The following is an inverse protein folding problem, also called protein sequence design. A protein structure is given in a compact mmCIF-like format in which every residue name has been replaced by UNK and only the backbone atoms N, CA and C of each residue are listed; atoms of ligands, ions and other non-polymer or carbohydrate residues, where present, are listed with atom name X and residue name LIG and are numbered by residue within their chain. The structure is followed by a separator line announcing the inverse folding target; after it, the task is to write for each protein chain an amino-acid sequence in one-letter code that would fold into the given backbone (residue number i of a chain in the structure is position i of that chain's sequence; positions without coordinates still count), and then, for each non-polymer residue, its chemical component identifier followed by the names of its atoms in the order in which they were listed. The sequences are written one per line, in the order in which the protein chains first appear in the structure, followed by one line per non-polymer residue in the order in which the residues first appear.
data_IF_722598724328
#
_entry.id   IF_722598724328
#
_cell.length_a   1.000
_cell.length_b   1.000
_cell.length_c   1.000
_cell.angle_alpha   90.00
_cell.angle_beta   90.00
_cell.angle_gamma   90.00
#
_symmetry.space_group_name_H-M   'P 1'
#
loop_
_entity.id
_entity.type
_entity.pdbx_description
1 polymer ?
#
# COMPACT_ATOMS: atom_id res chain seq x y z
N UNK A 1 13.94 -17.14 -12.61
CA UNK A 1 14.75 -16.13 -12.23
C UNK A 1 14.21 -14.86 -11.87
N UNK A 2 12.66 -14.70 -11.65
CA UNK A 2 12.06 -13.52 -10.89
C UNK A 2 11.86 -14.02 -9.33
N UNK A 3 12.03 -14.90 -9.21
CA UNK A 3 11.78 -15.42 -7.31
C UNK A 3 13.40 -15.47 -7.30
N UNK A 4 14.22 -15.98 -8.11
CA UNK A 4 15.75 -15.93 -7.63
C UNK A 4 16.32 -14.58 -7.58
N UNK A 5 15.44 -13.39 -8.38
CA UNK A 5 15.78 -11.99 -8.21
C UNK A 5 15.37 -12.01 -6.81
N UNK A 6 14.29 -11.78 -6.54
CA UNK A 6 13.45 -11.33 -5.10
C UNK A 6 14.58 -11.92 -3.66
N UNK A 7 14.69 -13.48 -4.27
CA UNK A 7 15.45 -14.09 -3.30
C UNK A 7 16.54 -13.43 -2.68
N UNK A 8 17.67 -12.73 -3.80
CA UNK A 8 18.85 -11.81 -3.78
C UNK A 8 18.40 -10.59 -3.50
N UNK A 9 17.60 -9.41 -3.71
CA UNK A 9 17.08 -8.61 -2.92
C UNK A 9 16.75 -8.95 -1.74
N UNK A 10 16.12 -10.20 -1.15
CA UNK A 10 15.67 -9.70 0.50
C UNK A 10 16.88 -10.53 1.10
N UNK A 11 17.53 -11.23 0.86
CA UNK A 11 18.53 -12.16 1.50
C UNK A 11 20.12 -10.91 1.42
N UNK A 12 20.44 -10.35 0.46
CA UNK A 12 21.33 -9.49 0.29
C UNK A 12 21.32 -8.18 -0.15
N UNK A 13 20.34 -7.83 0.12
CA UNK A 13 20.29 -6.25 -0.38
C UNK A 13 20.29 -5.51 -2.09
N UNK A 14 19.86 -4.84 -2.29
CA UNK A 14 19.60 -4.15 -3.85
C UNK A 14 21.15 -3.89 -4.38
N UNK A 15 22.42 -3.43 -4.02
CA UNK A 15 23.56 -3.63 -4.15
C UNK A 15 24.09 -4.77 -4.29
N UNK A 16 23.98 -5.80 -3.97
CA UNK A 16 24.44 -7.25 -4.34
C UNK A 16 24.06 -7.68 -5.59
N UNK A 17 22.44 -7.35 -6.11
CA UNK A 17 22.28 -7.55 -7.43
C UNK A 17 22.41 -7.49 -8.52
N UNK A 18 22.99 -8.67 -9.22
CA UNK A 18 23.91 -8.50 -10.30
C UNK A 18 23.10 -9.89 -11.56
N UNK A 19 23.44 -9.56 -12.76
CA UNK A 19 22.87 -10.31 -13.42
C UNK A 19 24.02 -11.97 -13.05
N UNK A 20 25.15 -11.96 -12.64
CA UNK A 20 25.85 -13.11 -12.01
C UNK A 20 25.09 -13.40 -10.86
N UNK A 21 24.88 -12.80 -10.20
CA UNK A 21 24.25 -13.58 -8.41
C UNK A 21 22.35 -13.67 -8.61
N UNK A 22 22.11 -12.92 -9.48
CA UNK A 22 20.76 -13.99 -10.22
C UNK A 22 20.69 -15.06 -10.40
N UNK A 23 22.09 -14.72 -12.01
CA UNK A 23 21.78 -16.34 -12.63
C UNK A 23 22.28 -17.62 -11.48
N UNK A 24 23.00 -17.30 -10.50
CA UNK A 24 23.44 -18.30 -9.89
C UNK A 24 22.38 -18.75 -8.93
N UNK A 25 21.26 -17.31 -8.34
CA UNK A 25 20.46 -17.96 -7.22
C UNK A 25 19.35 -18.91 -8.59
N UNK A 26 19.43 -18.45 -9.44
CA UNK A 26 17.91 -18.80 -10.56
C UNK A 26 18.22 -20.20 -10.99
N UNK A 27 19.85 -20.60 -10.80
CA UNK A 27 20.47 -22.06 -11.27
C UNK A 27 21.11 -21.80 -12.99
N UNK A 28 20.60 -20.34 -13.82
CA UNK A 28 20.23 -20.17 -15.17
C UNK A 28 21.77 -19.81 -15.49
N UNK A 29 22.39 -19.97 -16.52
CA UNK A 29 23.11 -18.95 -17.56
C UNK A 29 23.46 -17.33 -17.01
N UNK A 30 24.11 -16.80 -16.80
CA UNK A 30 23.90 -14.94 -17.09
C UNK A 30 23.56 -14.47 -18.26
N UNK A 31 23.62 -14.74 -19.35
CA UNK A 31 23.57 -14.72 -20.65
C UNK A 31 21.46 -14.50 -20.59
N UNK A 32 21.14 -14.97 -19.90
CA UNK A 32 19.92 -15.49 -20.25
C UNK A 32 19.24 -14.54 -19.40
N UNK A 33 19.83 -13.75 -18.69
CA UNK A 33 18.94 -12.70 -17.93
C UNK A 33 18.63 -11.75 -19.53
N UNK A 34 19.97 -10.93 -19.76
CA UNK A 34 20.05 -9.70 -20.48
C UNK A 34 18.99 -10.69 -21.78
N UNK A 35 19.25 -11.80 -22.44
CA UNK A 35 18.24 -12.24 -23.65
C UNK A 35 16.67 -12.05 -23.29
N UNK A 36 16.34 -12.36 -21.83
CA UNK A 36 14.99 -12.48 -21.68
C UNK A 36 14.26 -11.06 -21.33
N UNK A 37 15.23 -10.36 -20.64
CA UNK A 37 15.01 -9.43 -19.70
C UNK A 37 15.62 -7.96 -20.45
N UNK A 38 16.73 -7.69 -21.18
CA UNK A 38 17.05 -7.04 -22.07
C UNK A 38 18.13 -6.09 -21.31
N UNK A 39 17.74 -5.88 -19.68
CA UNK A 39 18.15 -5.07 -18.57
C UNK A 39 18.14 -5.65 -17.08
N UNK A 40 19.18 -5.23 -16.58
CA UNK A 40 19.23 -5.46 -14.80
C UNK A 40 17.83 -5.25 -13.96
N UNK A 41 17.40 -3.97 -14.56
CA UNK A 41 16.39 -2.81 -14.25
C UNK A 41 15.35 -3.49 -14.32
N UNK A 42 14.81 -3.67 -15.86
CA UNK A 42 13.60 -4.50 -16.33
C UNK A 42 13.66 -6.03 -15.34
N UNK A 43 14.31 -6.73 -15.02
CA UNK A 43 14.58 -7.73 -14.26
C UNK A 43 14.05 -7.24 -13.36
N UNK A 44 14.59 -6.06 -12.36
CA UNK A 44 14.46 -6.18 -11.55
C UNK A 44 12.91 -5.48 -10.77
N UNK A 45 12.14 -4.73 -12.40
CA UNK A 45 10.72 -4.42 -12.07
C UNK A 45 10.04 -5.55 -12.14
N UNK A 46 10.30 -6.44 -13.25
CA UNK A 46 9.42 -7.41 -13.61
C UNK A 46 9.59 -8.82 -12.28
N UNK A 47 10.54 -8.48 -11.43
CA UNK A 47 10.31 -9.20 -10.50
C UNK A 47 9.81 -9.45 -9.24
N UNK A 48 10.00 -7.54 -8.91
CA UNK A 48 9.07 -6.49 -7.99
C UNK A 48 7.13 -6.85 -8.72
N UNK A 49 7.24 -6.67 -9.67
CA UNK A 49 5.80 -6.95 -10.06
C UNK A 49 5.01 -8.40 -9.82
N UNK A 50 6.12 -9.35 -10.11
CA UNK A 50 5.60 -10.73 -10.07
C UNK A 50 4.91 -10.77 -8.76
N UNK A 51 6.29 -10.74 -7.85
CA UNK A 51 6.34 -10.87 -5.76
C UNK A 51 4.83 -10.11 -5.49
N UNK A 52 4.91 -8.76 -6.05
CA UNK A 52 3.13 -8.21 -5.44
C UNK A 52 2.02 -8.75 -5.78
N UNK A 53 1.85 -8.98 -7.21
CA UNK A 53 1.18 -9.82 -7.95
C UNK A 53 0.76 -11.19 -6.87
N UNK A 54 1.81 -11.88 -6.66
CA UNK A 54 1.48 -13.03 -5.78
C UNK A 54 0.60 -12.99 -4.40
N UNK A 55 1.30 -11.92 -3.61
CA UNK A 55 1.37 -11.44 -2.91
C UNK A 55 -0.18 -10.92 -2.69
N UNK A 56 -0.97 -9.97 -3.61
CA UNK A 56 -1.98 -9.54 -3.97
C UNK A 56 -2.98 -10.26 -4.11
N UNK A 57 -2.61 -11.19 -5.06
CA UNK A 57 -3.87 -12.37 -5.02
C UNK A 57 -4.16 -13.51 -4.13
N UNK A 58 -2.84 -13.67 -2.95
CA UNK A 58 -3.29 -14.09 -1.43
C UNK A 58 -4.32 -13.64 -1.10
N UNK A 59 -4.35 -12.46 -1.10
CA UNK A 59 -5.53 -11.78 0.14
C UNK A 59 -6.37 -11.10 -0.66
N UNK A 60 -6.87 -11.11 -2.21
CA UNK A 60 -7.82 -10.26 -3.17
C UNK A 60 -9.36 -11.05 -2.53
N UNK A 61 -9.08 -12.37 -2.56
CA UNK A 61 -10.51 -12.81 -1.60
C UNK A 61 -10.94 -12.59 -0.20
N UNK A 62 -10.13 -12.48 0.37
CA UNK A 62 -10.41 -11.49 2.03
C UNK A 62 -10.49 -10.12 1.95
N UNK A 63 -9.66 -9.81 1.06
CA UNK A 63 -9.86 -8.13 0.85
C UNK A 63 -11.94 -7.91 0.36
N UNK A 64 -11.93 -8.53 -0.56
CA UNK A 64 -13.68 -8.68 -1.37
C UNK A 64 -14.81 -8.69 -0.31
N UNK A 65 -14.26 -9.95 1.13
CA UNK A 65 -15.44 -9.57 2.06
C UNK A 65 -15.08 -8.49 2.84
N UNK A 66 -14.21 -7.38 3.28
CA UNK A 66 -14.09 -6.44 3.96
C UNK A 66 -15.62 -5.67 3.86
N UNK A 67 -16.29 -5.61 4.84
CA UNK A 67 -17.35 -4.22 4.70
C UNK A 67 -17.59 -3.01 5.72
N UNK A 68 -16.15 -2.96 6.22
CA UNK A 68 -16.09 -1.70 7.46
C UNK A 68 -14.55 -1.20 7.17
N UNK A 69 -14.15 -0.34 7.58
CA UNK A 69 -13.05 0.37 7.85
C UNK A 69 -12.09 -0.38 8.53
N UNK A 70 -13.13 -0.71 9.93
CA UNK A 70 -12.51 -1.70 11.10
C UNK A 70 -11.64 -3.42 10.35
N UNK A 71 -12.44 -3.51 9.75
CA UNK A 71 -11.98 -4.88 9.03
C UNK A 71 -11.19 -4.57 8.15
N UNK A 72 -10.82 -3.60 7.31
CA UNK A 72 -9.80 -2.95 6.28
C UNK A 72 -8.25 -3.35 7.57
N UNK A 73 -8.61 -2.06 8.30
CA UNK A 73 -7.50 -2.31 9.13
C UNK A 73 -6.82 -3.76 10.10
N UNK A 74 -8.12 -4.21 10.47
CA UNK A 74 -7.52 -5.69 11.10
C UNK A 74 -7.41 -6.91 9.53
N UNK A 75 -7.25 -6.77 8.62
CA UNK A 75 -6.87 -7.25 7.56
C UNK A 75 -5.40 -6.81 7.22
N UNK A 76 -5.38 -5.19 7.20
CA UNK A 76 -3.91 -4.98 7.35
C UNK A 76 -2.83 -4.85 8.13
N UNK A 77 -3.75 -5.04 9.79
CA UNK A 77 -2.06 -5.96 10.16
C UNK A 77 -1.98 -7.36 10.13
N UNK A 78 -3.13 -8.03 9.65
CA UNK A 78 -2.45 -9.43 9.45
C UNK A 78 -1.64 -9.78 8.47
N UNK A 79 -1.90 -8.71 7.13
CA UNK A 79 -1.16 -8.31 6.66
C UNK A 79 0.23 -8.29 6.64
N UNK A 80 0.51 -7.50 7.49
CA UNK A 80 1.25 -6.52 7.91
C UNK A 80 2.82 -7.64 8.70
N UNK A 81 1.85 -8.47 10.05
CA UNK A 81 2.59 -9.22 10.78
C UNK A 81 2.95 -10.22 9.41
N UNK A 82 1.92 -10.76 8.65
CA UNK A 82 2.41 -11.92 7.89
C UNK A 82 3.55 -11.69 6.41
N UNK A 83 3.43 -10.23 6.07
CA UNK A 83 4.84 -10.15 5.11
C UNK A 83 6.31 -9.91 5.93
N UNK A 84 5.84 -9.16 7.60
CA UNK A 84 7.26 -8.80 7.88
C UNK A 84 7.61 -10.30 8.71
N UNK A 85 6.98 -10.99 9.08
CA UNK A 85 7.67 -12.29 9.27
C UNK A 85 8.54 -12.78 8.03
N UNK A 86 7.95 -13.04 6.43
CA UNK A 86 8.34 -13.50 5.23
C UNK A 86 9.53 -12.87 5.16
N UNK A 87 9.77 -11.23 5.35
CA UNK A 87 10.84 -10.41 4.79
C UNK A 87 10.46 -9.34 3.98
N UNK A 88 9.34 -9.60 3.41
CA UNK A 88 8.84 -8.86 1.86
C UNK A 88 8.81 -6.99 2.76
N UNK A 89 8.69 -6.90 3.90
CA UNK A 89 8.85 -5.33 4.06
C UNK A 89 10.33 -5.12 3.61
N UNK A 90 11.03 -5.29 4.50
CA UNK A 90 12.52 -4.81 3.98
C UNK A 90 12.83 -4.85 2.81
N UNK A 91 12.63 -5.55 1.97
CA UNK A 91 12.37 -5.70 0.16
C UNK A 91 11.93 -4.43 -0.06
N UNK A 92 10.56 -4.47 0.40
CA UNK A 92 10.07 -2.64 -0.05
C UNK A 92 10.95 -1.53 0.27
N UNK A 93 11.11 -1.25 2.09
CA UNK A 93 12.16 -0.13 1.96
C UNK A 93 13.02 -0.16 1.20
N UNK A 94 13.85 -1.10 0.41
CA UNK A 94 15.00 -1.09 0.33
C UNK A 94 14.90 -0.30 -1.60
N UNK A 95 13.61 -1.05 -1.96
CA UNK A 95 12.80 -0.92 -3.43
C UNK A 95 12.61 0.98 -3.34
N UNK A 96 11.79 1.36 -2.26
CA UNK A 96 11.44 2.45 -2.00
C UNK A 96 12.55 3.82 -2.21
N UNK A 97 13.71 3.01 -1.15
CA UNK A 97 15.34 3.93 -1.31
C UNK A 97 15.89 3.82 -2.08
N UNK A 98 16.23 2.73 -3.09
CA UNK A 98 16.34 3.05 -3.83
C UNK A 98 15.78 3.72 -5.16
N UNK A 99 14.61 3.93 -5.11
CA UNK A 99 13.75 4.84 -6.14
C UNK A 99 13.83 6.15 -6.01
N UNK A 100 14.60 6.79 -4.98
CA UNK A 100 14.68 8.10 -4.80
C UNK A 100 16.63 8.51 -5.45
N UNK A 101 16.93 7.25 -5.45
CA UNK A 101 18.51 7.57 -6.32
C UNK A 101 18.75 6.65 -7.55
N UNK A 102 17.60 6.23 -7.90
CA UNK A 102 18.02 5.24 -9.38
C UNK A 102 16.58 5.70 -9.80
N UNK A 103 16.25 6.58 -10.91
CA UNK A 103 15.33 6.74 -12.00
C UNK A 103 14.35 5.67 -12.27
N UNK A 104 14.82 3.85 -12.39
CA UNK A 104 14.11 3.20 -13.47
C UNK A 104 13.48 2.20 -12.01
N UNK A 105 14.33 2.33 -10.86
CA UNK A 105 13.17 1.41 -9.98
C UNK A 105 11.55 2.29 -9.58
N UNK A 106 11.60 3.66 -9.41
CA UNK A 106 10.72 4.20 -9.42
C UNK A 106 9.50 3.93 -9.86
N UNK A 107 9.16 3.62 -11.19
CA UNK A 107 8.28 2.95 -12.01
C UNK A 107 8.03 1.59 -11.71
N UNK A 108 9.16 0.99 -11.19
CA UNK A 108 8.50 -0.47 -11.00
C UNK A 108 8.22 -0.95 -9.57
N UNK A 109 8.54 -0.22 -8.92
CA UNK A 109 8.53 -0.19 -7.72
C UNK A 109 6.63 0.90 -7.25
N UNK A 110 6.32 1.81 -7.80
CA UNK A 110 5.15 1.70 -8.34
C UNK A 110 4.16 0.88 -8.86
N UNK A 111 4.41 0.32 -9.48
CA UNK A 111 3.63 -0.74 -10.06
C UNK A 111 3.40 -1.84 -9.08
N UNK A 112 4.58 -1.99 -8.51
CA UNK A 112 4.25 -3.22 -7.14
C UNK A 112 3.18 -2.69 -6.51
N UNK A 113 2.97 -1.11 -6.12
CA UNK A 113 2.18 -0.35 -4.99
C UNK A 113 1.16 -0.38 -5.47
N UNK A 114 0.70 0.13 -6.71
CA UNK A 114 -0.57 0.32 -7.25
C UNK A 114 -1.47 -0.72 -7.53
N UNK A 115 -0.54 -2.18 -7.46
CA UNK A 115 -1.60 -3.78 -7.49
C UNK A 115 -2.03 -3.59 -5.82
N UNK A 116 -1.39 -3.41 -4.64
CA UNK A 116 -2.03 -2.89 -3.31
C UNK A 116 -3.53 -2.06 -3.27
N UNK A 117 -2.79 -0.86 -3.84
CA UNK A 117 -3.87 0.57 -3.92
C UNK A 117 -4.77 0.10 -4.86
N UNK A 118 -4.67 -0.29 -5.69
CA UNK A 118 -6.16 -0.97 -6.38
C UNK A 118 -7.20 -1.57 -5.56
N UNK A 119 -6.33 -3.03 -4.91
CA UNK A 119 -7.25 -3.71 -3.87
C UNK A 119 -8.03 -2.89 -2.74
N UNK A 120 -6.90 -2.09 -2.03
CA UNK A 120 -7.66 -0.94 -1.21
C UNK A 120 -8.82 -0.09 -1.54
N UNK A 121 -8.44 0.55 -2.70
CA UNK A 121 -9.30 1.60 -3.38
C UNK A 121 -10.86 0.38 -3.48
N UNK A 122 -11.03 -0.53 -4.12
CA UNK A 122 -12.20 -1.39 -4.05
C UNK A 122 -12.76 -1.79 -2.89
N UNK A 123 -12.18 -1.75 -1.90
CA UNK A 123 -12.46 -1.89 -0.52
C UNK A 123 -13.39 -0.15 0.13
N UNK A 124 -12.52 0.49 -0.39
CA UNK A 124 -13.38 1.68 0.42
C UNK A 124 -14.14 2.49 -0.61
N UNK A 125 -14.30 2.04 -1.94
CA UNK A 125 -15.32 2.26 -3.20
C UNK A 125 -16.39 1.72 -2.12
N UNK A 126 -16.20 0.60 -1.69
CA UNK A 126 -17.37 -0.43 -1.24
C UNK A 126 -18.45 -0.01 0.16
N UNK A 127 -16.94 0.08 0.72
CA UNK A 127 -17.16 0.58 2.45
C UNK A 127 -17.64 1.88 2.60
N UNK A 128 -17.04 2.88 1.69
CA UNK A 128 -17.63 4.48 2.03
C UNK A 128 -18.68 4.99 1.51
N UNK A 129 -19.30 4.08 0.24
CA UNK A 129 -20.78 3.80 -0.12
C UNK A 129 -21.31 3.79 0.10
N UNK A 130 -21.82 3.30 1.81
CA UNK A 130 -22.58 2.62 2.36
C UNK A 130 -22.73 4.02 3.33
N UNK A 131 -21.87 4.66 3.73
CA UNK A 131 -21.60 5.88 4.46
C UNK A 131 -21.95 7.47 4.20
N UNK A 132 -22.38 8.31 5.65
CA UNK A 132 -22.35 9.31 5.24
C UNK A 132 -21.37 10.17 4.17
N UNK A 133 -19.99 9.94 4.50
CA UNK A 133 -18.96 10.11 3.89
C UNK A 133 -18.80 9.96 2.68
N UNK A 134 -19.51 8.67 1.89
CA UNK A 134 -19.19 8.31 0.56
C UNK A 134 -18.99 9.42 -0.30
N UNK A 135 -19.91 10.51 -0.40
CA UNK A 135 -20.41 11.66 -1.47
C UNK A 135 -19.10 12.32 -1.62
N UNK A 136 -17.91 12.48 -0.07
CA UNK A 136 -16.80 13.66 0.01
C UNK A 136 -15.78 13.21 0.33
N UNK A 137 -15.76 11.64 0.28
CA UNK A 137 -14.42 11.06 0.51
C UNK A 137 -13.94 10.64 -1.10
N UNK A 138 -12.52 10.67 -1.18
CA UNK A 138 -11.47 10.24 -2.29
C UNK A 138 -11.35 9.02 -2.13
N UNK A 139 -11.56 7.86 -2.53
CA UNK A 139 -11.19 6.55 -2.40
C UNK A 139 -9.83 5.96 -3.01
N UNK A 140 -9.39 6.89 -3.98
CA UNK A 140 -8.67 6.39 -4.63
C UNK A 140 -7.44 7.49 -3.77
N UNK A 141 -7.29 8.49 -3.66
CA UNK A 141 -6.29 9.52 -2.94
C UNK A 141 -6.27 8.73 -1.03
N UNK A 142 -7.26 7.91 -0.71
CA UNK A 142 -7.18 7.35 0.47
C UNK A 142 -6.54 6.07 0.61
N UNK A 143 -6.25 5.09 -0.56
CA UNK A 143 -6.18 3.73 -1.15
C UNK A 143 -4.60 4.19 -1.26
N UNK A 144 -4.23 5.15 -1.62
CA UNK A 144 -2.55 5.95 -1.85
C UNK A 144 -2.06 6.35 -0.01
N UNK A 145 -2.98 6.88 0.22
CA UNK A 145 -2.91 7.45 1.90
C UNK A 145 -2.23 6.45 2.70
N UNK A 146 -3.38 5.00 2.73
CA UNK A 146 -3.03 3.94 3.21
C UNK A 146 -1.85 2.95 3.17
N UNK A 147 -1.84 3.07 1.29
CA UNK A 147 -0.24 2.38 1.12
C UNK A 147 0.56 3.08 1.47
N UNK A 148 0.92 4.34 1.67
CA UNK A 148 2.18 4.82 2.33
C UNK A 148 2.41 4.83 3.31
N UNK A 149 0.99 5.27 4.45
CA UNK A 149 1.06 4.85 5.85
C UNK A 149 1.58 3.58 6.05
N UNK A 150 1.25 2.62 5.72
CA UNK A 150 1.40 1.09 5.70
C UNK A 150 2.64 0.86 5.98
N UNK A 151 3.55 1.38 4.15
CA UNK A 151 5.20 1.10 4.12
C UNK A 151 6.12 1.97 4.91
N UNK A 152 5.24 3.32 4.90
CA UNK A 152 6.48 4.30 6.63
C UNK A 152 6.22 3.87 8.03
N UNK A 153 4.50 3.05 8.72
CA UNK A 153 4.57 2.41 9.81
C UNK A 153 5.67 1.11 9.57
N UNK A 154 6.04 0.30 8.52
CA UNK A 154 6.60 -0.91 8.69
C UNK A 154 8.31 -0.42 8.87
N UNK A 155 8.64 0.76 7.98
CA UNK A 155 9.88 1.26 8.46
C UNK A 155 10.13 1.44 9.43
N UNK A 156 9.29 2.07 10.17
CA UNK A 156 9.05 3.16 11.75
C UNK A 156 9.32 1.64 12.80
N UNK A 157 8.72 0.62 12.11
CA UNK A 157 8.76 -0.28 13.51
C UNK A 157 10.19 -1.28 13.53
N UNK A 158 10.94 -0.61 12.50
CA UNK A 158 12.78 -0.96 12.49
C UNK A 158 13.29 -0.14 13.44
N UNK A 159 12.86 0.97 13.65
CA UNK A 159 13.52 1.86 14.81
C UNK A 159 12.66 1.84 16.31
N UNK A 160 11.50 2.12 15.94
CA UNK A 160 10.40 1.44 17.25
C UNK A 160 9.01 0.71 17.17
N UNK A 161 9.37 -0.03 17.62
CA UNK A 161 7.95 -1.56 17.31
C UNK A 161 7.31 -1.06 18.35
N UNK A 162 7.45 -0.23 19.53
CA UNK A 162 6.33 0.05 20.64
C UNK A 162 5.56 1.35 20.03
N UNK A 163 6.60 2.05 19.14
CA UNK A 163 5.72 3.93 19.07
C UNK A 163 4.78 2.81 17.57
N UNK A 164 5.23 1.81 16.58
CA UNK A 164 4.58 1.54 15.59
C UNK A 164 3.43 0.87 16.17
N UNK A 165 3.39 0.12 17.03
CA UNK A 165 1.87 -0.55 17.64
C UNK A 165 0.96 0.22 17.77
N UNK A 166 1.73 1.38 18.62
CA UNK A 166 0.55 2.61 19.41
C UNK A 166 0.16 3.25 18.03
N UNK A 167 0.81 3.65 17.03
CA UNK A 167 0.09 4.58 15.66
C UNK A 167 -0.69 3.52 15.15
N UNK A 168 -0.41 2.00 15.31
CA UNK A 168 -1.58 0.93 14.08
C UNK A 168 -2.97 0.88 15.29
N UNK A 169 -3.22 0.87 16.79
CA UNK A 169 -3.95 1.78 17.42
C UNK A 169 -4.75 2.98 17.61
N UNK A 170 -3.94 3.93 17.39
CA UNK A 170 -4.77 5.27 16.71
C UNK A 170 -5.38 4.63 15.67
N UNK A 171 -5.19 4.05 14.44
CA UNK A 171 -5.82 3.91 13.32
C UNK A 171 -6.78 3.28 13.22
N UNK A 172 -6.94 2.30 14.67
CA UNK A 172 -8.02 1.35 14.82
C UNK A 172 -9.11 2.09 15.39
N UNK A 173 -8.85 2.98 16.80
CA UNK A 173 -9.53 4.08 17.12
C UNK A 173 -10.38 4.85 16.12
N UNK A 174 -9.78 5.58 14.98
CA UNK A 174 -9.97 6.29 14.06
C UNK A 174 -11.19 5.66 13.21
N UNK A 175 -10.83 4.63 12.95
CA UNK A 175 -12.07 3.55 12.36
C UNK A 175 -13.43 3.47 12.99
N UNK A 176 -12.77 3.03 14.64
CA UNK A 176 -14.24 2.74 15.28
C UNK A 176 -14.87 4.11 15.49
N UNK A 177 -14.30 5.21 15.73
CA UNK A 177 -14.88 6.16 15.63
C UNK A 177 -15.71 6.32 14.57
N UNK A 178 -15.49 6.27 12.94
CA UNK A 178 -15.93 6.73 11.95
C UNK A 178 -17.25 5.41 11.87
N UNK A 179 -16.98 4.09 12.44
CA UNK A 179 -18.26 2.86 12.23
C UNK A 179 -19.27 3.26 13.38
N UNK A 180 -18.92 4.16 14.58
CA UNK A 180 -20.01 4.65 15.62
C UNK A 180 -20.89 5.32 14.77
N UNK A 181 -20.20 6.76 13.57
CA UNK A 181 -20.76 7.54 13.01
C UNK A 181 -22.33 6.72 12.08
N UNK A 182 -21.23 5.42 11.35
CA UNK A 182 -22.42 4.96 10.50
C UNK A 182 -23.36 4.59 11.36
N UNK A 183 -23.31 3.60 12.63
CA UNK A 183 -24.22 3.23 13.27
C UNK A 183 -25.50 4.32 13.68
N UNK A 184 -25.62 5.41 13.85
CA UNK A 184 -26.17 6.57 13.91
C UNK A 184 -27.78 6.33 12.80
N UNK A 185 -28.98 6.56 13.64
CA UNK A 185 -30.12 6.33 13.05
C UNK A 185 -30.11 7.31 11.76
N UNK A 186 -31.04 7.32 10.64
CA UNK A 186 -31.06 7.74 9.15
C UNK A 186 -31.02 9.66 9.52
N UNK A 187 -31.84 10.01 10.51
CA UNK A 187 -31.66 11.36 10.50
C UNK A 187 -30.43 12.13 11.50
N UNK A 188 -29.59 11.49 12.13
CA UNK A 188 -28.78 12.12 13.00
C UNK A 188 -27.37 11.94 11.28
N UNK A 189 -27.25 10.56 10.74
CA UNK A 189 -26.46 10.08 9.29
C UNK A 189 -26.84 11.99 8.46
N UNK A 190 -28.18 12.42 7.83
CA UNK A 190 -28.43 13.30 7.55
C UNK A 190 -28.00 14.51 8.16
N UNK A 191 -28.27 15.03 9.19
CA UNK A 191 -27.35 15.70 9.59
C UNK A 191 -25.80 16.14 9.63
N UNK A 192 -25.19 14.89 10.02
CA UNK A 192 -23.80 14.76 9.11
C UNK A 192 -23.52 14.82 7.87
N UNK A 193 -24.28 14.44 6.92
CA UNK A 193 -24.49 15.08 5.61
C UNK A 193 -24.25 16.45 5.40
N UNK A 194 -25.31 16.96 5.87
CA UNK A 194 -25.36 18.28 5.72
C UNK A 194 -24.29 19.31 6.39
N UNK A 195 -23.75 18.93 7.50
CA UNK A 195 -22.86 19.36 8.05
C UNK A 195 -21.44 19.58 7.15
N UNK A 196 -21.03 17.75 6.76
CA UNK A 196 -20.21 18.29 5.75
C UNK A 196 -20.32 18.85 4.50
N UNK A 197 -21.42 18.51 3.81
CA UNK A 197 -21.85 19.56 2.54
C UNK A 197 -21.54 20.85 2.77
N UNK A 198 -21.86 21.81 4.33
CA UNK A 198 -21.16 23.23 4.52
C UNK A 198 -20.43 23.29 4.68
N UNK A 199 -19.20 22.55 5.21
CA UNK A 199 -17.54 22.62 5.22
C UNK A 199 -16.74 22.45 4.27
N UNK A 200 -17.19 21.55 3.42
CA UNK A 200 -16.27 21.48 2.32
C UNK A 200 -16.84 22.61 1.38
N UNK A 201 -17.69 23.23 0.93
CA UNK A 201 -18.46 24.14 0.39
C UNK A 201 -17.44 25.52 0.39
N UNK A 202 -17.07 25.85 2.19
CA UNK A 202 -16.86 26.72 2.50
C UNK A 202 -15.26 27.47 1.54
N UNK A 203 -14.27 26.51 1.45
CA UNK A 203 -12.96 26.59 0.70
C UNK A 203 -12.81 27.79 -0.51
N UNK A 204 -13.69 27.44 -1.32
CA UNK A 204 -14.00 28.31 -2.64
C UNK A 204 -14.26 29.93 -2.62
N UNK A 205 -14.94 30.40 -1.08
CA UNK A 205 -15.30 31.45 -1.71
C UNK A 205 -14.23 32.74 -0.88
N UNK A 206 -13.24 31.95 0.03
CA UNK A 206 -12.31 32.90 0.63
C UNK A 206 -11.09 32.84 -0.83
N UNK A 207 -11.03 31.96 -1.77
CA UNK A 207 -9.86 32.27 -2.59
C UNK A 207 -10.60 33.62 -4.01
N UNK A 208 -11.66 33.53 -4.08
CA UNK A 208 -12.17 34.32 -4.48
C UNK A 208 -12.67 35.83 -4.30
N UNK A 209 -12.39 35.90 -2.86
CA UNK A 209 -12.23 37.70 -2.61
C UNK A 209 -10.77 38.05 -2.24
N UNK A 210 -9.86 37.47 -2.73
CA UNK A 210 -8.55 38.08 -2.54
C UNK A 210 -8.02 37.77 -3.82
N UNK A 211 -8.72 38.08 -5.30
CA UNK A 211 -8.60 39.00 -6.47
C UNK A 211 -9.34 40.23 -6.70
#
# INVERSE_FOLDING_TARGET
MLEGTLRTLAGQGIAKVSARTVAAAAGVNQALVFYHFGSMDELLAAACRHGAEERVARYRGRLAEVTSLSGLLAIGREIHDTERRAGHVALIGQMLAGAQTHARLGPATAAGLDLWITEIELVLRRVLSATPFGEFADPEGLARAIAASFVGLELYEGADSEGAGRALDALQQLADLVAAVDGLGPVAQRAVRARLRRSVARPERASRSAE
#
